data_IF_377588637445
#
_entry.id   IF_377588637445
#
_cell.length_a   1.000
_cell.length_b   1.000
_cell.length_c   1.000
_cell.angle_alpha   90.00
_cell.angle_beta   90.00
_cell.angle_gamma   90.00
#
_symmetry.space_group_name_H-M   'P 1'
#
loop_
_entity.id
_entity.type
_entity.pdbx_description
1 polymer ?
#
# COMPACT_ATOMS: atom_id res chain seq x y z
N UNK A 1 2.05 4.72 -12.18
CA UNK A 1 3.28 4.99 -11.84
C UNK A 1 3.94 4.50 -10.65
N UNK A 2 5.22 3.91 -11.11
CA UNK A 2 6.01 3.11 -10.10
C UNK A 2 6.28 4.02 -8.95
N UNK A 3 6.04 4.22 -7.94
CA UNK A 3 6.82 4.89 -6.99
C UNK A 3 7.75 3.54 -6.04
N UNK A 4 8.64 4.32 -5.84
CA UNK A 4 9.97 3.73 -5.20
C UNK A 4 8.96 3.27 -3.62
N UNK A 5 9.64 2.33 -3.18
CA UNK A 5 9.23 1.51 -2.18
C UNK A 5 10.18 2.27 -1.02
N UNK A 6 9.20 2.58 0.07
CA UNK A 6 9.76 3.17 1.19
C UNK A 6 10.11 1.98 2.63
N UNK A 7 11.75 1.88 2.70
CA UNK A 7 12.25 0.57 3.20
C UNK A 7 12.03 0.54 4.69
N UNK A 8 12.09 -0.20 5.30
CA UNK A 8 11.90 -0.52 6.56
C UNK A 8 11.13 0.41 7.35
N UNK A 9 9.60 0.31 6.94
CA UNK A 9 8.67 1.23 7.95
C UNK A 9 7.75 0.23 8.73
N UNK A 10 7.41 0.51 10.20
CA UNK A 10 5.94 0.03 10.46
C UNK A 10 4.85 0.25 10.50
N UNK A 11 4.02 -0.61 9.94
CA UNK A 11 2.35 0.01 9.54
C UNK A 11 1.62 0.46 10.63
N UNK A 12 1.98 0.00 11.88
CA UNK A 12 1.53 0.79 13.31
C UNK A 12 2.56 0.65 14.06
N UNK A 13 2.94 1.76 14.81
CA UNK A 13 4.10 1.60 15.96
C UNK A 13 3.96 0.86 16.87
N UNK A 14 2.48 0.78 17.44
CA UNK A 14 1.31 0.26 18.31
C UNK A 14 1.26 -0.87 18.38
N UNK A 15 1.28 -1.76 16.83
CA UNK A 15 1.19 -3.12 17.07
C UNK A 15 -0.70 -3.17 16.88
N UNK A 16 -1.21 -1.77 16.06
CA UNK A 16 -3.03 -2.34 15.97
C UNK A 16 -2.78 -2.03 14.60
N UNK A 17 -4.09 -2.77 14.11
CA UNK A 17 -4.54 -2.73 12.37
C UNK A 17 -5.62 -1.44 12.57
N UNK A 18 -5.73 -0.85 12.99
CA UNK A 18 -6.13 0.32 12.59
C UNK A 18 -5.59 1.48 11.71
N UNK A 19 -5.81 1.47 10.79
CA UNK A 19 -5.38 2.50 9.42
C UNK A 19 -6.03 4.01 9.83
N UNK A 20 -6.72 4.42 10.05
CA UNK A 20 -7.05 5.91 10.83
C UNK A 20 -6.60 5.92 11.89
N UNK A 21 -5.43 5.41 12.79
CA UNK A 21 -4.55 5.92 13.96
C UNK A 21 -3.46 5.36 13.08
N UNK A 22 -2.73 4.67 12.49
CA UNK A 22 -1.66 4.09 12.23
C UNK A 22 -0.33 5.15 12.24
N UNK A 23 0.67 4.94 12.62
CA UNK A 23 2.04 5.67 12.35
C UNK A 23 1.82 5.65 10.94
N UNK A 24 1.99 5.03 9.96
CA UNK A 24 2.69 4.99 8.82
C UNK A 24 1.46 6.08 7.97
N UNK A 25 0.26 5.32 7.99
CA UNK A 25 -0.95 6.68 7.36
C UNK A 25 -0.56 8.01 7.83
N UNK A 26 0.02 8.01 9.38
CA UNK A 26 -0.02 9.58 9.56
C UNK A 26 1.67 10.28 8.94
N UNK A 27 2.41 9.67 8.58
CA UNK A 27 4.03 9.94 8.22
C UNK A 27 3.48 9.95 6.34
N UNK A 28 2.71 9.18 5.70
CA UNK A 28 2.72 9.46 4.38
C UNK A 28 1.68 10.66 3.79
N UNK A 29 0.60 10.86 4.87
CA UNK A 29 -0.11 11.87 4.69
C UNK A 29 0.73 13.40 5.23
N UNK A 30 1.55 13.31 6.17
CA UNK A 30 2.01 14.53 6.73
C UNK A 30 3.53 14.51 6.11
N UNK A 31 4.62 14.20 6.21
CA UNK A 31 5.94 14.35 6.06
C UNK A 31 6.25 13.90 4.72
N UNK A 32 5.63 12.69 3.98
CA UNK A 32 5.95 12.51 2.56
C UNK A 32 4.96 13.40 1.57
N UNK A 33 3.55 13.45 1.72
CA UNK A 33 2.98 14.09 1.22
C UNK A 33 3.38 15.64 0.81
N UNK A 34 3.78 16.08 2.26
CA UNK A 34 4.58 17.75 2.21
C UNK A 34 5.64 17.88 1.91
N UNK A 35 6.60 16.54 1.50
CA UNK A 35 7.68 16.50 0.67
C UNK A 35 9.14 17.26 2.13
N UNK A 36 8.90 16.64 3.55
CA UNK A 36 9.48 17.29 4.41
C UNK A 36 10.09 16.13 5.18
N UNK A 37 10.93 16.32 5.93
CA UNK A 37 11.71 15.87 6.98
C UNK A 37 10.81 15.06 8.41
N UNK A 38 10.32 13.15 7.71
CA UNK A 38 9.31 13.21 8.85
C UNK A 38 10.10 11.74 10.00
N UNK A 39 11.52 12.02 9.82
CA UNK A 39 11.98 11.69 10.51
C UNK A 39 12.36 11.77 12.02
N UNK A 40 11.75 13.09 13.03
CA UNK A 40 11.31 13.47 14.01
C UNK A 40 10.06 13.95 13.92
N UNK A 41 9.02 13.32 13.05
CA UNK A 41 7.45 13.95 13.51
C UNK A 41 6.81 12.47 14.28
N UNK A 42 7.43 11.60 15.16
CA UNK A 42 6.94 10.84 15.71
C UNK A 42 6.18 9.46 15.27
N UNK A 43 6.22 9.49 13.90
CA UNK A 43 5.36 8.68 12.88
C UNK A 43 6.58 7.46 12.48
N UNK A 44 7.65 7.82 12.56
CA UNK A 44 9.14 7.53 11.44
C UNK A 44 9.11 6.06 12.46
N UNK A 45 8.80 5.13 12.22
CA UNK A 45 9.06 3.83 13.16
C UNK A 45 8.80 3.05 12.17
N UNK A 46 10.54 1.99 12.56
CA UNK A 46 11.51 1.13 11.86
C UNK A 46 10.53 -0.73 12.15
N UNK A 47 10.20 -0.61 13.16
CA UNK A 47 10.12 -1.82 14.28
C UNK A 47 9.48 -1.35 15.69
N UNK A 48 8.34 -1.88 15.65
CA UNK A 48 7.50 -1.19 17.01
C UNK A 48 7.33 -0.24 17.41
N UNK A 49 8.34 0.30 18.42
CA UNK A 49 8.32 1.55 19.16
C UNK A 49 9.69 2.57 18.46
N UNK A 50 10.76 1.43 17.89
CA UNK A 50 12.15 1.81 17.16
C UNK A 50 11.74 2.69 16.38
N UNK A 51 12.49 4.04 16.11
CA UNK A 51 12.47 5.11 15.38
C UNK A 51 13.39 4.41 14.57
N UNK A 52 13.14 5.03 12.73
CA UNK A 52 14.78 4.84 12.03
C UNK A 52 14.35 6.33 11.48
N UNK A 53 16.03 6.25 10.86
CA UNK A 53 16.24 7.23 10.18
C UNK A 53 15.44 7.74 8.75
N UNK A 54 14.98 6.50 8.13
CA UNK A 54 14.36 6.57 6.70
C UNK A 54 13.34 7.48 6.23
N UNK A 55 12.56 8.42 7.04
CA UNK A 55 11.96 8.83 6.92
C UNK A 55 12.04 10.91 6.36
N UNK A 56 13.80 10.90 5.73
CA UNK A 56 13.40 12.29 4.64
C UNK A 56 13.29 12.34 3.78
N UNK A 57 11.77 12.74 3.60
CA UNK A 57 11.35 12.64 2.48
C UNK A 57 11.29 14.18 1.49
N UNK A 58 12.40 15.13 2.02
CA UNK A 58 12.49 16.52 1.39
C UNK A 58 12.87 16.15 -0.10
N UNK A 59 13.27 14.80 -0.67
CA UNK A 59 13.69 14.87 -2.02
C UNK A 59 12.74 13.95 -2.71
N UNK A 60 12.14 12.99 -1.90
CA UNK A 60 11.49 11.60 -2.20
C UNK A 60 9.73 12.11 -2.36
N UNK A 61 9.71 12.55 -1.42
CA UNK A 61 8.16 13.20 -1.18
C UNK A 61 7.29 14.11 -2.08
N UNK A 62 5.91 13.81 -2.25
CA UNK A 62 5.29 14.84 -3.27
C UNK A 62 5.61 16.68 -2.88
N UNK A 63 6.20 17.03 -4.32
CA UNK A 63 6.62 18.29 -4.10
C UNK A 63 5.59 19.08 -4.45
N UNK A 64 5.69 20.23 -3.75
CA UNK A 64 4.50 21.44 -4.09
C UNK A 64 3.76 21.39 -4.88
N UNK A 65 4.28 21.81 -6.30
CA UNK A 65 3.74 21.77 -7.78
C UNK A 65 3.26 20.89 -8.15
N UNK A 66 2.89 19.63 -7.82
CA UNK A 66 1.83 18.23 -7.77
C UNK A 66 0.53 17.81 -7.02
N UNK A 67 0.95 18.66 -5.92
CA UNK A 67 -0.12 18.71 -4.76
C UNK A 67 -1.32 18.59 -5.20
N UNK A 68 -1.26 19.60 -5.72
CA UNK A 68 -2.79 19.94 -6.76
C UNK A 68 -3.16 18.88 -7.62
N UNK A 69 -2.36 18.25 -8.27
CA UNK A 69 -3.19 16.67 -9.11
C UNK A 69 -3.42 15.43 -8.46
N UNK A 70 -3.60 15.76 -6.67
CA UNK A 70 -3.64 14.24 -5.98
C UNK A 70 -4.79 14.45 -5.50
N UNK A 71 -5.99 13.45 -5.55
CA UNK A 71 -7.28 13.85 -5.09
C UNK A 71 -7.19 13.64 -3.36
N UNK A 72 -7.92 14.13 -2.70
CA UNK A 72 -8.33 13.55 -1.35
C UNK A 72 -9.88 12.63 -1.43
N UNK A 73 -9.15 11.51 -1.06
CA UNK A 73 -9.95 10.08 -1.57
C UNK A 73 -10.41 9.21 -0.09
N UNK A 74 -11.88 8.26 -0.71
CA UNK A 74 -12.24 7.61 0.83
C UNK A 74 -11.17 6.30 0.26
N UNK A 75 -11.04 6.11 0.93
CA UNK A 75 -9.82 4.91 1.25
C UNK A 75 -10.72 3.65 1.97
N UNK A 76 -10.93 2.50 1.27
CA UNK A 76 -11.92 1.56 1.77
C UNK A 76 -11.21 0.44 3.08
N UNK A 77 -11.47 -0.14 3.88
CA UNK A 77 -10.36 -0.45 5.26
C UNK A 77 -11.28 -1.64 5.20
N UNK A 78 -12.25 -2.60 4.64
CA UNK A 78 -12.90 -3.69 4.80
C UNK A 78 -11.61 -4.57 4.58
N UNK A 79 -11.07 -5.72 5.54
CA UNK A 79 -10.67 -6.63 5.74
C UNK A 79 -11.02 -7.96 5.24
N UNK A 80 -10.08 -9.36 5.62
CA UNK A 80 -10.57 -10.90 5.29
C UNK A 80 -10.02 -11.39 6.62
N UNK A 81 -10.00 -12.52 6.58
CA UNK A 81 -9.40 -13.55 8.09
C UNK A 81 -8.37 -14.53 7.55
N UNK A 82 -8.24 -14.94 5.77
CA UNK A 82 -7.38 -15.45 5.27
C UNK A 82 -6.49 -15.11 3.83
N UNK A 83 -5.68 -15.61 3.85
CA UNK A 83 -4.51 -14.96 2.51
C UNK A 83 -5.21 -16.11 1.40
N UNK A 84 -6.17 -17.10 1.59
CA UNK A 84 -6.48 -17.81 0.81
C UNK A 84 -8.01 -17.75 -0.23
N UNK A 85 -7.76 -16.02 -0.67
CA UNK A 85 -8.76 -15.81 -1.68
C UNK A 85 -7.99 -15.83 -2.77
N UNK A 86 -8.91 -15.36 -4.16
CA UNK A 86 -8.57 -14.38 -4.95
C UNK A 86 -8.25 -12.82 -5.03
N UNK A 87 -8.12 -12.40 -6.11
CA UNK A 87 -7.78 -10.90 -6.04
C UNK A 87 -9.44 -10.20 -6.65
N UNK A 88 -10.33 -11.00 -7.40
CA UNK A 88 -11.51 -11.19 -7.20
C UNK A 88 -12.46 -10.74 -5.99
N UNK A 89 -11.68 -11.96 -4.74
CA UNK A 89 -12.58 -11.70 -3.59
C UNK A 89 -11.89 -10.49 -3.11
N UNK A 90 -10.84 -10.57 -2.77
CA UNK A 90 -10.17 -9.28 -2.09
C UNK A 90 -10.58 -8.09 -2.65
N UNK A 91 -11.00 -8.24 -3.79
CA UNK A 91 -11.70 -6.37 -4.11
C UNK A 91 -12.92 -6.37 -3.01
N UNK A 92 -13.66 -7.74 -3.94
CA UNK A 92 -15.33 -7.34 -2.59
C UNK A 92 -14.42 -7.37 -1.24
N UNK A 93 -13.77 -8.35 -0.36
CA UNK A 93 -13.80 -7.59 1.46
C UNK A 93 -12.94 -6.63 1.62
N UNK A 94 -11.71 -5.73 0.93
CA UNK A 94 -11.73 -4.59 0.43
C UNK A 94 -12.82 -3.28 0.95
N UNK A 95 -13.21 -3.68 -0.16
CA UNK A 95 -14.86 -2.48 -0.11
C UNK A 95 -16.30 -3.09 0.73
N UNK A 96 -16.07 -4.07 1.61
CA UNK A 96 -17.06 -4.23 2.09
C UNK A 96 -17.07 -3.66 3.78
N UNK A 97 -18.00 -4.67 4.72
CA UNK A 97 -17.41 -3.57 5.92
C UNK A 97 -17.54 -4.76 7.60
N UNK A 98 -16.77 -6.19 6.79
CA UNK A 98 -16.18 -6.79 7.82
C UNK A 98 -14.28 -6.34 7.81
N UNK A 99 -14.35 -6.11 9.24
CA UNK A 99 -13.53 -5.51 9.85
C UNK A 99 -12.91 -6.03 11.12
N UNK A 100 -11.41 -6.03 12.01
CA UNK A 100 -11.73 -6.25 13.24
C UNK A 100 -12.64 -5.50 14.08
N UNK A 101 -13.11 -6.23 14.83
CA UNK A 101 -14.05 -5.13 16.22
C UNK A 101 -13.75 -3.99 16.74
N UNK A 102 -14.59 -3.11 16.04
CA UNK A 102 -14.39 -1.68 16.36
C UNK A 102 -13.44 -0.83 15.54
N UNK A 103 -13.18 -1.65 14.32
CA UNK A 103 -12.44 -0.62 13.44
C UNK A 103 -13.07 -0.02 12.15
N UNK A 104 -12.74 0.98 11.94
CA UNK A 104 -13.56 1.93 10.84
C UNK A 104 -13.43 1.06 9.30
N UNK A 105 -14.58 1.57 8.82
CA UNK A 105 -14.83 0.67 7.24
C UNK A 105 -14.01 1.57 5.90
N UNK A 106 -13.80 2.46 6.34
CA UNK A 106 -13.40 3.00 5.36
C UNK A 106 -12.68 4.85 6.39
N UNK A 107 -11.61 5.34 5.58
CA UNK A 107 -10.67 6.43 5.64
C UNK A 107 -10.56 7.38 4.68
N UNK A 108 -10.52 8.85 4.66
CA UNK A 108 -10.11 10.04 3.54
C UNK A 108 -8.40 10.13 3.77
N UNK A 109 -7.95 10.32 2.93
CA UNK A 109 -6.57 10.78 2.78
C UNK A 109 -6.13 10.60 1.10
N UNK A 110 -5.21 11.59 1.06
CA UNK A 110 -4.40 11.85 -0.28
C UNK A 110 -3.53 10.39 -0.72
N UNK A 111 -2.86 10.11 0.48
CA UNK A 111 -2.27 9.12 -0.10
C UNK A 111 -2.30 7.34 1.34
N UNK A 112 -2.26 6.52 0.36
CA UNK A 112 -2.53 4.90 0.94
C UNK A 112 -1.77 4.29 0.62
N UNK A 113 -1.82 2.62 0.77
CA UNK A 113 -1.34 1.72 0.09
C UNK A 113 -1.91 0.98 -1.09
N UNK A 114 -0.86 -0.03 -1.80
CA UNK A 114 -1.88 -0.58 -2.55
C UNK A 114 -2.58 -1.66 -1.81
N UNK A 115 -3.53 -2.18 -2.38
CA UNK A 115 -4.79 -3.02 -1.98
C UNK A 115 -4.15 -4.59 -2.07
N UNK A 116 -4.22 -5.84 -1.83
CA UNK A 116 -4.40 -6.91 -1.82
C UNK A 116 -4.69 -7.47 -3.62
N UNK A 117 -6.15 -7.09 -3.65
CA UNK A 117 -6.32 -7.18 -4.82
C UNK A 117 -5.53 -6.15 -6.28
N UNK A 118 -5.38 -5.03 -6.04
CA UNK A 118 -3.99 -4.45 -6.92
C UNK A 118 -3.06 -5.34 -7.29
N UNK A 119 -2.26 -6.29 -6.33
CA UNK A 119 -1.67 -7.18 -6.42
C UNK A 119 -1.75 -8.38 -7.67
N UNK A 120 -2.80 -8.80 -7.21
CA UNK A 120 -3.76 -9.94 -7.97
C UNK A 120 -3.93 -9.66 -9.22
N UNK A 121 -4.48 -8.53 -9.73
CA UNK A 121 -4.41 -7.88 -10.79
C UNK A 121 -3.48 -6.89 -11.69
N UNK A 122 -2.56 -7.01 -10.88
CA UNK A 122 -1.10 -6.64 -11.45
C UNK A 122 -0.97 -7.43 -12.30
N UNK A 123 -1.29 -8.89 -12.45
CA UNK A 123 -0.85 -10.32 -13.42
C UNK A 123 -1.26 -10.07 -14.67
N UNK A 124 0.14 -9.98 -15.83
CA UNK A 124 -0.19 -9.51 -16.61
C UNK A 124 0.04 -10.96 -17.61
N UNK A 125 0.29 -12.14 -17.24
CA UNK A 125 0.80 -13.32 -18.07
C UNK A 125 -0.73 -14.15 -17.67
N UNK A 126 -1.11 -14.65 -18.80
CA UNK A 126 -1.98 -15.54 -19.03
C UNK A 126 -1.81 -17.13 -18.84
N UNK A 127 -0.74 -17.00 -18.20
CA UNK A 127 0.03 -18.32 -17.86
C UNK A 127 -0.68 -18.50 -16.19
N UNK A 128 -1.08 -17.21 -15.71
CA UNK A 128 -1.38 -17.09 -14.28
C UNK A 128 -2.85 -16.70 -13.94
N UNK A 129 -3.88 -17.42 -13.97
CA UNK A 129 -4.87 -17.78 -13.90
C UNK A 129 -6.09 -16.66 -12.76
N UNK A 130 -6.41 -15.63 -13.16
CA UNK A 130 -7.27 -14.58 -12.12
C UNK A 130 -7.90 -15.59 -10.97
N UNK A 131 -7.96 -16.59 -10.85
CA UNK A 131 -8.78 -17.42 -10.28
C UNK A 131 -7.54 -18.22 -9.36
N UNK A 132 -6.62 -17.79 -8.68
CA UNK A 132 -5.12 -18.53 -7.97
C UNK A 132 -5.44 -17.65 -6.62
N UNK A 133 -5.56 -18.33 -5.89
CA UNK A 133 -5.79 -17.39 -4.35
C UNK A 133 -4.17 -16.81 -4.28
N UNK A 134 -4.05 -15.55 -4.13
CA UNK A 134 -2.99 -15.02 -3.55
C UNK A 134 -2.29 -15.32 -2.66
N UNK A 135 -2.31 -16.24 -1.93
CA UNK A 135 -1.51 -17.12 -0.84
C UNK A 135 -0.59 -18.07 -1.37
N UNK A 136 -0.85 -18.15 -2.50
CA UNK A 136 -0.07 -19.63 -3.22
C UNK A 136 0.29 -19.19 -4.54
N UNK A 137 0.42 -17.44 -4.74
CA UNK A 137 1.35 -16.70 -6.04
C UNK A 137 2.71 -17.54 -6.38
N UNK A 138 3.26 -17.61 -5.31
CA UNK A 138 4.48 -18.14 -5.62
C UNK A 138 4.53 -19.85 -6.28
N UNK A 139 4.19 -20.44 -5.24
CA UNK A 139 4.16 -21.54 -5.87
C UNK A 139 3.30 -21.92 -7.20
N UNK A 140 2.44 -21.28 -7.92
CA UNK A 140 1.54 -21.04 -8.91
C UNK A 140 2.51 -20.49 -9.88
N UNK A 141 3.94 -20.10 -9.86
CA UNK A 141 4.45 -18.96 -10.32
C UNK A 141 3.65 -17.81 -10.80
N UNK A 142 2.84 -17.20 -10.10
CA UNK A 142 2.45 -15.83 -10.90
C UNK A 142 3.12 -14.91 -10.22
N UNK A 143 3.43 -14.60 -8.83
CA UNK A 143 4.49 -13.50 -8.53
C UNK A 143 5.36 -13.12 -9.66
N UNK A 144 6.04 -14.07 -10.57
CA UNK A 144 6.56 -13.60 -11.51
C UNK A 144 6.57 -12.84 -12.66
N UNK A 145 4.99 -13.29 -12.45
CA UNK A 145 4.49 -12.15 -13.84
C UNK A 145 3.73 -11.00 -13.17
N UNK A 146 3.88 -10.55 -12.09
CA UNK A 146 3.30 -9.01 -11.50
C UNK A 146 4.48 -8.40 -11.42
N UNK A 147 4.14 -7.23 -12.26
CA UNK A 147 4.55 -5.61 -12.27
C UNK A 147 4.85 -5.15 -10.84
N UNK A 148 4.21 -5.45 -10.00
CA UNK A 148 4.45 -5.29 -8.69
C UNK A 148 5.31 -6.13 -7.96
N UNK A 149 5.76 -6.86 -8.37
CA UNK A 149 6.25 -7.76 -7.47
C UNK A 149 8.05 -7.31 -7.50
N UNK A 150 8.06 -6.77 -6.06
CA UNK A 150 9.40 -6.34 -6.38
C UNK A 150 10.78 -6.60 -5.25
N UNK A 151 10.14 -7.83 -4.72
CA UNK A 151 11.29 -9.13 -4.41
C UNK A 151 11.38 -8.74 -2.88
N UNK A 152 10.98 -7.53 -2.66
CA UNK A 152 10.89 -7.47 -0.86
C UNK A 152 9.42 -7.73 -0.19
N UNK A 153 9.49 -7.56 1.00
CA UNK A 153 8.05 -7.94 1.85
C UNK A 153 7.53 -6.22 1.51
N UNK A 154 6.32 -5.88 0.98
CA UNK A 154 5.71 -4.97 1.55
C UNK A 154 4.57 -4.95 2.23
N UNK A 155 4.26 -3.91 2.64
CA UNK A 155 2.72 -3.74 3.54
C UNK A 155 1.73 -3.48 2.51
N UNK A 156 0.47 -3.82 2.95
CA UNK A 156 -1.07 -3.68 1.83
C UNK A 156 -1.62 -2.85 2.84
N UNK A 157 -2.86 -2.28 2.31
CA UNK A 157 -3.39 -1.24 2.75
C UNK A 157 -4.79 -2.10 3.72
N UNK A 158 -4.74 -3.58 3.39
CA UNK A 158 -6.24 -4.46 3.96
C UNK A 158 -5.33 -5.22 5.59
N UNK A 159 -6.45 -4.78 5.98
CA UNK A 159 -6.33 -5.33 7.56
C UNK A 159 -6.53 -6.64 7.80
N UNK A 160 -6.04 -7.40 8.70
CA UNK A 160 -6.69 -8.64 9.10
C UNK A 160 -8.43 -8.71 9.49
N UNK A 161 -9.29 -8.97 9.09
CA UNK A 161 -10.76 -9.20 10.16
C UNK A 161 -10.71 -10.03 11.21
N UNK A 162 -9.45 -10.88 11.51
CA UNK A 162 -9.63 -11.90 12.58
C UNK A 162 -8.61 -11.59 13.81
N UNK A 163 -7.45 -10.72 13.65
CA UNK A 163 -6.42 -10.40 14.67
C UNK A 163 -6.61 -8.68 14.49
N UNK A 164 -6.42 -8.32 15.57
CA UNK A 164 -6.46 -6.83 16.14
C UNK A 164 -4.98 -6.27 15.79
N UNK A 165 -4.30 -7.11 15.40
CA UNK A 165 -2.45 -6.46 14.81
C UNK A 165 -1.90 -7.27 14.15
N UNK A 166 -2.53 -7.53 13.02
CA UNK A 166 -2.24 -8.15 11.47
C UNK A 166 -2.82 -7.41 10.33
N UNK A 167 -1.84 -7.20 9.43
CA UNK A 167 -1.91 -6.49 8.06
C UNK A 167 -1.84 -7.22 7.27
N UNK A 168 -2.32 -7.42 5.95
CA UNK A 168 -1.78 -8.25 4.73
C UNK A 168 -0.78 -7.36 4.19
N UNK A 169 0.62 -8.46 4.20
CA UNK A 169 2.25 -8.13 2.84
C UNK A 169 1.69 -8.89 2.16
N UNK A 170 2.89 -8.33 1.11
CA UNK A 170 3.09 -9.08 0.02
C UNK A 170 4.35 -9.51 0.32
N UNK A 171 4.72 -10.82 0.51
CA UNK A 171 6.06 -11.54 0.74
C UNK A 171 6.77 -11.60 0.24
N UNK A 172 8.78 -11.33 0.43
CA UNK A 172 9.52 -11.16 -0.60
C UNK A 172 9.72 -12.71 -1.73
N UNK A 173 8.55 -13.89 -1.03
CA UNK A 173 8.43 -14.81 -2.00
C UNK A 173 7.49 -14.31 -2.75
N UNK A 174 6.42 -13.64 -2.88
CA UNK A 174 5.77 -13.17 -4.20
C UNK A 174 4.34 -13.78 -3.43
N UNK A 175 3.77 -14.45 -2.79
CA UNK A 175 2.66 -14.68 -2.05
C UNK A 175 1.76 -13.31 -0.77
N UNK A 176 1.07 -13.35 -1.03
CA UNK A 176 -0.17 -12.84 -0.11
C UNK A 176 -0.02 -13.85 1.75
N UNK A 177 0.52 -12.64 2.54
CA UNK A 177 0.44 -13.34 4.12
C UNK A 177 -0.13 -11.96 4.94
N UNK A 178 0.16 -12.22 6.29
CA UNK A 178 -0.63 -11.64 7.52
C UNK A 178 0.67 -11.48 8.33
N UNK A 179 1.13 -10.22 8.40
CA UNK A 179 2.48 -10.41 9.79
C UNK A 179 1.66 -9.15 11.13
N UNK A 180 2.61 -8.69 11.90
CA UNK A 180 2.20 -7.84 12.87
C UNK A 180 2.66 -6.59 12.37
N UNK A 181 1.48 -5.56 12.63
CA UNK A 181 2.01 -4.33 12.60
C UNK A 181 2.97 -3.50 12.32
N UNK A 182 3.56 -3.60 13.66
CA UNK A 182 4.93 -3.14 13.80
C UNK A 182 5.74 -3.90 13.40
N UNK A 183 6.11 -4.69 12.59
CA UNK A 183 7.23 -4.89 11.72
C UNK A 183 7.49 -4.24 10.86
N UNK A 184 8.71 -4.02 10.41
CA UNK A 184 9.46 -2.71 9.46
C UNK A 184 9.42 -3.61 7.75
N UNK A 185 8.32 -2.74 7.26
CA UNK A 185 8.25 -3.60 6.00
C UNK A 185 8.28 -2.58 4.36
N UNK A 186 8.62 -3.10 3.81
CA UNK A 186 8.36 -2.22 2.65
C UNK A 186 6.89 -1.28 2.51
N UNK A 187 7.16 -0.04 1.89
CA UNK A 187 5.67 0.38 1.90
C UNK A 187 5.82 0.94 0.61
N UNK A 188 5.25 1.02 -0.35
CA UNK A 188 4.75 1.49 -1.81
C UNK A 188 3.23 2.80 -1.46
N UNK A 189 3.42 3.98 -1.23
CA UNK A 189 2.66 4.63 -1.55
C UNK A 189 1.89 5.06 -3.20
N UNK A 190 1.01 5.23 -2.79
CA UNK A 190 -0.66 4.93 -3.57
C UNK A 190 -0.86 6.11 -3.60
N UNK A 191 -1.60 6.74 -4.96
CA UNK A 191 -2.46 8.01 -4.97
C UNK A 191 -3.52 8.13 -6.13
N UNK A 192 -4.50 8.95 -6.04
CA UNK A 192 -5.16 8.94 -7.04
C UNK A 192 -5.27 10.24 -7.50
N UNK A 193 -5.20 10.70 -8.71
CA UNK A 193 -5.19 11.60 -9.58
C UNK A 193 -6.30 12.60 -9.29
N UNK A 194 -6.08 13.79 -9.35
CA UNK A 194 -7.74 14.62 -9.43
C UNK A 194 -8.26 14.37 -10.65
N UNK A 195 -9.23 14.61 -11.02
CA UNK A 195 -10.44 14.56 -12.19
C UNK A 195 -10.03 15.30 -13.13
N UNK A 196 -8.99 16.44 -13.03
CA UNK A 196 -8.59 17.77 -13.76
C UNK A 196 -7.66 17.22 -14.53
N UNK A 197 -7.03 16.30 -14.14
CA UNK A 197 -5.67 15.75 -14.36
C UNK A 197 -5.49 14.76 -15.76
N UNK A 198 -5.42 15.30 -16.66
CA UNK A 198 -5.00 15.08 -18.35
C UNK A 198 -3.92 14.23 -19.02
N UNK A 199 -3.74 13.11 -19.23
CA UNK A 199 -2.50 12.61 -20.55
C UNK A 199 -2.19 13.91 -20.75
N UNK A 200 -0.92 14.34 -20.84
CA UNK A 200 -0.43 15.06 -22.16
C UNK A 200 0.64 14.01 -23.28
N UNK A 201 1.40 13.23 -22.34
CA UNK A 201 2.07 12.37 -23.12
C UNK A 201 2.47 11.05 -22.67
N UNK A 202 3.10 10.38 -23.20
CA UNK A 202 4.12 8.95 -22.84
C UNK A 202 3.08 7.75 -23.03
N UNK A 203 3.58 6.49 -22.25
CA UNK A 203 2.98 5.41 -23.11
C UNK A 203 2.77 4.55 -21.85
N UNK A 204 3.24 5.13 -20.66
CA UNK A 204 3.17 4.23 -19.30
C UNK A 204 4.14 3.39 -19.28
N UNK A 205 4.81 3.45 -20.29
CA UNK A 205 6.61 1.81 -19.74
C UNK A 205 7.53 2.89 -19.44
N UNK A 206 8.17 2.30 -18.76
CA UNK A 206 9.46 2.44 -17.78
C UNK A 206 10.30 3.35 -18.57
N UNK A 207 10.39 3.52 -19.93
CA UNK A 207 11.45 4.27 -20.53
C UNK A 207 10.64 5.78 -21.33
N UNK A 208 9.40 5.40 -21.28
CA UNK A 208 8.44 6.33 -21.78
C UNK A 208 7.06 6.99 -20.93
N UNK A 209 7.41 7.30 -19.76
CA UNK A 209 5.97 6.92 -18.19
C UNK A 209 5.19 7.99 -18.68
N UNK A 210 3.94 7.77 -18.80
CA UNK A 210 3.32 9.50 -18.69
C UNK A 210 3.30 10.42 -18.16
N UNK A 211 3.33 11.67 -18.90
CA UNK A 211 3.39 13.20 -18.68
C UNK A 211 1.91 13.46 -18.44
N UNK A 212 1.88 14.39 -17.22
CA UNK A 212 0.59 14.63 -17.04
C UNK A 212 0.59 16.45 -16.69
N UNK A 213 -0.77 16.90 -16.59
CA UNK A 213 -1.32 18.19 -16.64
C UNK A 213 -1.98 18.61 -15.89
N UNK A 214 -2.76 19.75 -15.43
CA UNK A 214 -4.06 20.27 -15.18
C UNK A 214 -4.23 21.40 -16.21
#
# INVERSE_FOLDING_TARGET
IRADVLEGLAWDKSNTNDWTASSLKSLLNGAYYNAQDGTSSGYCYGYSTTMTANCDYTKKGIQSGYRGMIANVTWHLGGYSSNSATAGSFYGYERGTTVYSGRPTSTTGYIGLMYPSDYGYSVLSSSCARTTNLGSYNTAKCAGASWLYGKGTEWTLTSSSSYSNRVFDLTSSGYLDTDHADYGYGSRPVLYLDASVYKIDGDGSLNNPYIVGM
#
